data_IF_064865138220
#
_entry.id   IF_064865138220
#
_cell.length_a   1.000
_cell.length_b   1.000
_cell.length_c   1.000
_cell.angle_alpha   90.00
_cell.angle_beta   90.00
_cell.angle_gamma   90.00
#
_symmetry.space_group_name_H-M   'P 1'
#
loop_
_entity.id
_entity.type
_entity.pdbx_description
1 polymer ?
#
# COMPACT_ATOMS: atom_id res chain seq x y z
N UNK A 1 48.50 55.75 7.19
CA UNK A 1 47.83 55.59 6.00
C UNK A 1 47.42 53.81 6.40
N UNK A 2 46.27 54.10 6.78
CA UNK A 2 44.90 53.06 6.82
C UNK A 2 44.22 53.75 5.97
N UNK A 3 43.81 52.63 4.93
CA UNK A 3 42.41 53.14 3.67
C UNK A 3 42.39 52.39 2.13
N UNK A 4 43.16 52.31 1.80
CA UNK A 4 43.56 51.44 0.43
C UNK A 4 43.74 49.77 0.83
N UNK A 5 42.89 49.05 0.96
CA UNK A 5 43.32 47.31 1.40
C UNK A 5 41.84 46.96 0.90
N UNK A 6 40.77 47.20 0.97
CA UNK A 6 39.56 46.74 1.28
C UNK A 6 38.06 46.74 -0.11
N UNK A 7 38.79 46.51 -1.30
CA UNK A 7 38.23 46.49 -2.85
C UNK A 7 38.20 45.28 -3.38
N UNK A 8 38.90 44.59 -2.83
CA UNK A 8 38.94 43.20 -4.04
C UNK A 8 38.26 41.91 -3.57
N UNK A 9 37.76 41.83 -2.46
CA UNK A 9 37.01 40.06 -1.73
C UNK A 9 35.85 40.70 -2.43
N UNK A 10 34.84 41.02 -3.32
CA UNK A 10 33.39 41.13 -3.65
C UNK A 10 32.83 40.57 -4.70
N UNK A 11 33.56 39.65 -5.20
CA UNK A 11 33.29 39.49 -6.97
C UNK A 11 33.18 38.01 -7.16
N UNK A 12 34.03 37.26 -6.47
CA UNK A 12 34.00 35.19 -6.60
C UNK A 12 32.66 34.74 -5.25
N UNK A 13 32.00 35.13 -5.00
CA UNK A 13 30.48 34.18 -4.44
C UNK A 13 29.45 34.13 -5.35
N UNK A 14 29.92 34.12 -6.78
CA UNK A 14 27.83 33.89 -7.10
C UNK A 14 27.87 32.64 -8.35
N UNK A 15 29.23 31.42 -8.03
CA UNK A 15 28.87 30.55 -9.04
C UNK A 15 29.27 29.40 -7.72
N UNK A 16 27.96 29.33 -6.99
CA UNK A 16 27.98 28.10 -5.64
C UNK A 16 26.58 27.48 -5.74
N UNK A 17 25.80 27.99 -6.29
CA UNK A 17 24.42 27.67 -6.53
C UNK A 17 24.05 27.77 -7.82
N UNK A 18 24.70 26.50 -8.79
CA UNK A 18 24.39 26.24 -10.43
C UNK A 18 24.82 24.96 -10.86
N UNK A 19 24.47 23.95 -10.10
CA UNK A 19 24.42 22.45 -10.26
C UNK A 19 22.74 22.64 -10.66
N UNK A 20 22.16 22.51 -11.23
CA UNK A 20 20.91 22.20 -11.50
C UNK A 20 21.62 20.64 -11.86
N UNK A 21 21.98 19.69 -10.89
CA UNK A 21 21.12 18.51 -11.11
C UNK A 21 20.14 18.41 -11.64
N UNK A 22 19.75 18.65 -13.26
CA UNK A 22 18.35 18.27 -13.57
C UNK A 22 18.28 16.79 -12.90
N UNK A 23 17.15 16.92 -11.80
CA UNK A 23 16.53 15.89 -11.44
C UNK A 23 16.06 14.75 -12.19
N UNK A 24 17.02 13.92 -12.37
CA UNK A 24 16.03 13.00 -13.64
C UNK A 24 14.95 12.00 -11.83
N UNK A 25 14.26 12.69 -12.15
CA UNK A 25 12.91 12.16 -11.72
C UNK A 25 12.34 11.53 -13.19
N UNK A 26 13.18 10.28 -13.09
CA UNK A 26 12.90 9.27 -14.49
C UNK A 26 11.96 9.55 -14.30
N UNK A 27 11.41 9.19 -16.56
CA UNK A 27 10.35 9.02 -16.97
C UNK A 27 9.26 8.04 -16.16
N UNK A 28 9.89 6.89 -15.50
CA UNK A 28 9.17 6.70 -14.09
C UNK A 28 7.87 6.62 -13.22
N UNK A 29 8.24 8.07 -12.83
CA UNK A 29 7.84 8.91 -11.80
C UNK A 29 6.22 9.20 -12.73
N UNK A 30 6.23 9.68 -13.72
CA UNK A 30 5.20 10.15 -14.58
C UNK A 30 4.42 9.34 -14.92
N UNK A 31 4.68 8.04 -15.60
CA UNK A 31 3.41 6.80 -15.54
C UNK A 31 3.11 6.12 -14.41
N UNK A 32 3.29 6.41 -13.23
CA UNK A 32 3.07 5.45 -12.29
C UNK A 32 1.27 5.05 -12.04
N UNK A 33 1.10 4.45 -12.23
CA UNK A 33 -0.62 4.31 -11.91
C UNK A 33 -1.18 4.05 -10.58
N UNK A 34 -1.24 5.14 -9.17
CA UNK A 34 -1.28 4.78 -8.31
C UNK A 34 -2.99 3.97 -7.75
N UNK A 35 -3.53 4.17 -8.19
CA UNK A 35 -4.84 3.83 -8.44
C UNK A 35 -4.82 2.10 -8.47
N UNK A 36 -5.30 1.31 -7.74
CA UNK A 36 -5.48 -0.15 -8.40
C UNK A 36 -7.22 -0.52 -8.27
N UNK A 37 -7.81 -0.49 -7.61
CA UNK A 37 -8.68 -0.54 -7.37
C UNK A 37 -10.56 -0.01 -6.40
N UNK A 38 -11.07 0.31 -7.13
CA UNK A 38 -12.34 0.56 -6.19
C UNK A 38 -13.81 -0.32 -6.07
N UNK A 39 -14.02 -0.35 -4.88
CA UNK A 39 -15.10 -1.13 -4.98
C UNK A 39 -15.79 -0.73 -3.25
N UNK A 40 -17.34 -0.81 -2.99
CA UNK A 40 -18.21 -0.23 -2.26
C UNK A 40 -17.54 1.43 -1.97
N UNK A 41 -17.74 1.64 -0.35
CA UNK A 41 -16.64 2.98 -0.21
C UNK A 41 -15.28 3.12 -0.07
N UNK A 42 -14.68 1.78 -0.74
CA UNK A 42 -12.73 1.55 -0.03
C UNK A 42 -11.96 1.89 -1.92
N UNK A 43 -11.04 2.45 -1.87
CA UNK A 43 -10.37 2.89 -2.77
C UNK A 43 -8.78 2.40 -2.75
N UNK A 44 -8.51 1.24 -3.59
CA UNK A 44 -7.07 0.79 -3.16
C UNK A 44 -6.06 1.23 -3.49
N UNK A 45 -5.09 1.70 -3.17
CA UNK A 45 -3.85 2.09 -3.59
C UNK A 45 -2.46 1.30 -3.83
N UNK A 46 -1.64 1.60 -4.18
CA UNK A 46 -0.22 1.18 -4.12
C UNK A 46 0.61 2.73 -4.51
N UNK A 47 1.79 2.27 -3.77
CA UNK A 47 3.08 3.10 -3.45
C UNK A 47 4.72 2.58 -3.62
N UNK A 48 5.11 3.30 -4.18
CA UNK A 48 6.77 3.37 -4.84
C UNK A 48 7.32 3.24 -3.68
N UNK A 49 8.52 2.74 -3.40
CA UNK A 49 9.35 2.31 -2.01
C UNK A 49 10.96 3.24 -3.19
N UNK A 50 10.60 4.46 -3.43
CA UNK A 50 11.96 4.91 -3.76
C UNK A 50 13.19 4.85 -3.32
N UNK A 51 14.26 4.99 -4.04
CA UNK A 51 16.03 4.85 -3.45
C UNK A 51 15.86 2.74 -2.95
N UNK A 52 15.23 2.37 -3.16
CA UNK A 52 15.32 0.95 -2.30
C UNK A 52 16.32 -0.10 -2.86
N UNK A 53 16.45 0.22 -4.29
CA UNK A 53 17.12 -0.01 -5.29
C UNK A 53 18.78 -0.01 -4.80
N UNK A 54 18.62 1.27 -4.44
CA UNK A 54 20.27 1.85 -4.25
C UNK A 54 20.66 1.23 -2.88
N UNK A 55 19.93 0.88 -1.72
CA UNK A 55 20.58 0.29 -0.85
C UNK A 55 21.08 -1.02 -0.74
N UNK A 56 21.86 -1.42 0.08
CA UNK A 56 23.14 -2.34 -0.20
C UNK A 56 22.59 -3.90 0.08
N UNK A 57 22.98 -4.89 -0.10
CA UNK A 57 22.64 -6.18 0.12
C UNK A 57 22.21 -6.54 1.34
N UNK A 58 22.77 -6.05 2.62
CA UNK A 58 22.59 -6.31 3.57
C UNK A 58 21.24 -5.42 4.35
N UNK A 59 20.99 -4.37 3.68
CA UNK A 59 20.03 -3.81 3.80
C UNK A 59 19.03 -4.21 3.14
N UNK A 60 18.88 -4.86 2.19
CA UNK A 60 17.73 -5.32 1.61
C UNK A 60 17.30 -6.40 1.88
N UNK A 61 18.19 -7.17 2.47
CA UNK A 61 17.94 -8.88 3.58
C UNK A 61 17.78 -8.19 4.79
N UNK A 62 18.12 -7.30 5.66
CA UNK A 62 17.61 -6.74 6.74
C UNK A 62 15.79 -6.48 6.73
N UNK A 63 15.41 -5.65 5.49
CA UNK A 63 13.79 -5.10 5.03
C UNK A 63 13.45 -6.36 4.74
N UNK A 64 13.76 -7.67 3.80
CA UNK A 64 13.33 -8.47 3.88
C UNK A 64 12.95 -9.34 5.03
N UNK A 65 13.92 -9.48 5.88
CA UNK A 65 12.97 -10.24 6.78
C UNK A 65 12.27 -9.67 7.92
N UNK A 66 12.50 -8.04 7.86
CA UNK A 66 11.59 -7.50 8.73
C UNK A 66 9.82 -7.38 8.02
N UNK A 67 9.82 -7.46 6.60
CA UNK A 67 8.45 -7.27 5.98
C UNK A 67 8.24 -9.09 6.12
N UNK A 68 8.87 -9.84 6.69
CA UNK A 68 8.53 -11.20 6.39
C UNK A 68 7.37 -11.21 7.75
N UNK A 69 8.57 -11.12 9.06
CA UNK A 69 7.64 -10.93 9.91
C UNK A 69 6.62 -9.70 10.38
N UNK A 70 6.42 -8.59 9.83
CA UNK A 70 5.11 -8.11 9.95
C UNK A 70 4.24 -8.80 9.23
N UNK A 71 4.10 -9.25 8.00
CA UNK A 71 3.32 -10.11 7.51
C UNK A 71 2.51 -11.32 8.04
N UNK A 72 3.88 -11.95 8.62
CA UNK A 72 3.58 -13.35 9.75
C UNK A 72 2.15 -12.84 10.67
N UNK A 73 2.44 -11.28 11.24
CA UNK A 73 1.18 -11.11 11.92
C UNK A 73 -0.37 -11.03 11.65
N UNK A 74 -0.46 -11.18 10.29
CA UNK A 74 -1.99 -10.81 9.63
C UNK A 74 -2.87 -11.47 10.31
N UNK A 75 -2.61 -12.78 10.46
CA UNK A 75 -3.86 -13.81 11.37
C UNK A 75 -3.92 -13.80 12.70
N UNK A 76 -3.55 -12.62 13.63
CA UNK A 76 -3.52 -12.77 14.68
C UNK A 76 -4.58 -11.06 14.77
N UNK A 77 -4.29 -10.40 13.77
CA UNK A 77 -5.22 -9.31 14.02
C UNK A 77 -6.91 -9.60 13.18
N UNK A 78 -6.46 -10.68 12.31
CA UNK A 78 -8.27 -10.87 12.35
C UNK A 78 -8.53 -11.60 13.37
N UNK A 79 -7.97 -12.73 13.95
CA UNK A 79 -8.31 -13.56 15.46
C UNK A 79 -9.09 -12.46 16.67
N UNK A 80 -8.07 -11.62 16.78
CA UNK A 80 -8.79 -10.46 17.79
C UNK A 80 -9.70 -9.49 17.37
N UNK A 81 -9.79 -9.17 16.00
CA UNK A 81 -10.82 -8.58 16.09
C UNK A 81 -12.46 -9.14 16.05
N UNK A 82 -12.45 -10.73 15.84
CA UNK A 82 -13.81 -11.08 15.73
C UNK A 82 -13.11 -12.74 15.97
N UNK A 83 -13.83 -13.70 16.86
CA UNK A 83 -12.90 -14.96 17.21
C UNK A 83 -14.09 -16.05 15.66
N UNK A 84 -15.24 -15.70 14.92
CA UNK A 84 -15.57 -15.74 13.90
C UNK A 84 -14.63 -15.65 12.27
N UNK A 85 -13.44 -14.69 12.31
CA UNK A 85 -13.03 -14.14 11.91
C UNK A 85 -11.88 -14.66 10.25
N UNK A 86 -11.38 -15.72 11.50
CA UNK A 86 -10.29 -16.62 10.64
C UNK A 86 -11.21 -17.62 9.79
N UNK A 87 -11.92 -18.30 10.33
CA UNK A 87 -13.25 -19.26 9.58
C UNK A 87 -13.70 -18.63 8.72
N UNK A 88 -14.58 -17.49 8.71
CA UNK A 88 -15.32 -16.68 7.40
C UNK A 88 -14.00 -16.78 6.62
N UNK A 89 -13.15 -15.91 6.48
CA UNK A 89 -12.27 -15.53 5.82
C UNK A 89 -12.00 -16.34 4.86
N UNK A 90 -11.32 -17.79 5.64
CA UNK A 90 -10.69 -19.34 5.00
C UNK A 90 -11.95 -19.45 3.46
N UNK A 91 -13.39 -19.53 4.24
CA UNK A 91 -14.29 -20.26 3.92
C UNK A 91 -14.58 -19.69 2.30
N UNK A 92 -15.05 -18.15 2.25
CA UNK A 92 -14.53 -17.20 1.33
C UNK A 92 -13.72 -17.51 0.13
N UNK A 93 -12.66 -17.56 0.59
CA UNK A 93 -11.07 -17.68 0.13
C UNK A 93 -11.43 -18.94 -0.35
N UNK A 94 -11.55 -20.12 0.34
CA UNK A 94 -11.89 -21.33 -1.20
C UNK A 94 -13.14 -21.45 -1.91
N UNK A 95 -14.17 -20.37 -1.58
CA UNK A 95 -15.09 -20.40 -2.65
C UNK A 95 -14.67 -19.43 -3.52
N UNK A 96 -13.89 -18.13 -3.44
CA UNK A 96 -13.54 -17.57 -4.54
C UNK A 96 -12.08 -18.45 -5.66
N UNK A 97 -11.45 -18.91 -4.72
CA UNK A 97 -10.04 -19.83 -5.45
C UNK A 97 -10.66 -20.89 -6.23
N UNK A 98 -11.79 -21.62 -5.32
CA UNK A 98 -11.95 -22.91 -6.15
C UNK A 98 -13.21 -22.90 -7.21
N UNK A 99 -13.82 -20.93 -7.10
CA UNK A 99 -14.94 -20.81 -8.10
C UNK A 99 -16.14 -21.68 -7.58
N UNK A 100 -16.29 -21.92 -6.24
CA UNK A 100 -17.59 -22.97 -5.60
C UNK A 100 -18.88 -22.05 -6.50
N UNK A 101 -19.68 -22.51 -6.79
CA UNK A 101 -20.32 -21.55 -7.69
C UNK A 101 -20.69 -20.22 -8.58
N UNK A 102 -19.74 -20.23 -9.42
CA UNK A 102 -19.14 -19.42 -10.35
C UNK A 102 -20.30 -19.40 -11.34
N UNK A 103 -20.84 -20.09 -11.40
CA UNK A 103 -22.10 -20.44 -13.08
C UNK A 103 -22.78 -19.20 -12.58
N UNK A 104 -23.14 -18.75 -11.27
CA UNK A 104 -24.05 -18.02 -10.51
C UNK A 104 -23.50 -16.49 -10.67
N UNK A 105 -22.98 -16.10 -12.17
CA UNK A 105 -21.89 -14.84 -11.89
C UNK A 105 -22.49 -13.92 -11.12
N UNK A 106 -23.58 -13.37 -11.13
CA UNK A 106 -24.03 -12.22 -9.94
C UNK A 106 -23.95 -12.13 -8.47
N UNK A 107 -24.08 -13.02 -8.15
CA UNK A 107 -23.97 -13.81 -6.69
C UNK A 107 -22.53 -14.34 -6.53
N UNK A 108 -21.50 -14.80 -7.31
CA UNK A 108 -20.61 -14.90 -7.14
C UNK A 108 -19.28 -13.47 -7.08
N UNK A 109 -19.85 -12.83 -7.76
CA UNK A 109 -19.12 -11.34 -7.95
C UNK A 109 -19.78 -10.52 -6.53
N UNK A 110 -21.13 -10.34 -6.19
CA UNK A 110 -21.26 -10.15 -5.19
C UNK A 110 -20.55 -10.94 -3.68
N UNK A 111 -20.60 -12.19 -3.59
CA UNK A 111 -19.45 -12.49 -2.84
C UNK A 111 -18.09 -11.87 -2.97
N UNK A 112 -17.30 -12.31 -4.08
CA UNK A 112 -16.19 -11.21 -4.15
C UNK A 112 -16.20 -10.00 -3.84
N UNK A 113 -16.96 -9.04 -3.67
CA UNK A 113 -17.10 -7.53 -3.52
C UNK A 113 -16.93 -7.99 -1.66
N UNK A 114 -17.54 -8.82 -1.36
CA UNK A 114 -17.85 -8.96 0.21
C UNK A 114 -16.83 -9.33 1.11
N UNK A 115 -15.79 -10.31 0.28
CA UNK A 115 -14.76 -11.38 0.68
C UNK A 115 -13.54 -9.42 0.87
N UNK A 116 -13.19 -9.18 -0.66
CA UNK A 116 -12.48 -7.74 -0.43
C UNK A 116 -12.66 -6.85 0.42
N UNK A 117 -13.85 -6.46 1.11
CA UNK A 117 -14.18 -6.03 2.05
C UNK A 117 -13.57 -6.17 3.30
N UNK A 118 -13.57 -7.97 3.64
CA UNK A 118 -12.96 -8.46 4.85
C UNK A 118 -11.77 -8.52 4.71
N UNK A 119 -10.83 -8.78 3.86
CA UNK A 119 -9.48 -8.45 3.10
C UNK A 119 -9.27 -6.91 4.06
N UNK A 120 -9.68 -5.85 3.33
CA UNK A 120 -9.56 -4.76 3.97
C UNK A 120 -9.79 -4.27 4.94
N UNK A 121 -11.00 -5.00 5.88
CA UNK A 121 -10.89 -4.66 7.56
C UNK A 121 -10.46 -5.39 8.60
N UNK A 122 -9.81 -6.37 7.77
CA UNK A 122 -9.22 -7.41 8.81
C UNK A 122 -10.26 -8.00 9.40
N UNK A 123 -11.51 -8.00 8.97
CA UNK A 123 -12.68 -8.88 9.37
C UNK A 123 -13.91 -8.12 9.11
N UNK A 124 -15.30 -9.13 9.63
CA UNK A 124 -16.15 -8.99 9.28
C UNK A 124 -16.83 -7.18 9.41
N UNK A 125 -16.11 -6.33 9.94
CA UNK A 125 -16.78 -5.32 10.93
C UNK A 125 -16.25 -4.05 9.72
N UNK A 126 -16.73 -2.80 9.46
CA UNK A 126 -16.46 -1.52 8.96
C UNK A 126 -15.11 -1.09 9.97
N UNK A 127 -14.02 -1.49 9.49
CA UNK A 127 -12.53 -0.38 9.84
C UNK A 127 -13.09 0.99 10.49
N UNK A 128 -13.84 1.82 10.18
CA UNK A 128 -14.04 2.86 10.40
C UNK A 128 -15.53 2.77 11.73
N UNK A 129 -16.48 2.70 11.29
CA UNK A 129 -17.94 2.73 11.89
C UNK A 129 -17.75 1.41 12.70
N UNK A 130 -17.42 0.52 12.93
CA UNK A 130 -17.41 -1.15 13.25
C UNK A 130 -18.76 -1.62 13.30
N UNK A 131 -19.42 -0.82 12.31
CA UNK A 131 -20.57 -1.78 11.82
C UNK A 131 -20.54 -3.11 11.16
N UNK A 132 -21.30 -4.16 11.39
CA UNK A 132 -20.75 -5.75 10.73
C UNK A 132 -21.47 -5.24 9.22
N UNK A 133 -20.80 -6.43 8.32
CA UNK A 133 -20.96 -6.12 7.06
C UNK A 133 -22.29 -7.15 6.65
N UNK A 134 -23.36 -6.31 5.62
CA UNK A 134 -23.77 -7.52 5.71
C UNK A 134 -23.85 -8.02 3.99
N UNK A 135 -23.47 -8.92 3.72
CA UNK A 135 -23.41 -9.90 2.04
C UNK A 135 -24.90 -8.99 1.47
N UNK A 136 -24.60 -8.94 0.05
CA UNK A 136 -25.35 -9.04 -0.79
C UNK A 136 -25.47 -10.13 -1.56
N UNK A 137 -25.93 -11.26 -1.38
CA UNK A 137 -25.71 -12.72 -1.41
C UNK A 137 -27.21 -13.20 -0.83
N UNK A 138 -27.68 -14.06 -1.46
CA UNK A 138 -28.50 -14.83 -0.58
C UNK A 138 -27.95 -15.78 0.43
N UNK A 139 -28.59 -16.51 1.32
CA UNK A 139 -28.48 -17.12 2.10
C UNK A 139 -28.15 -18.82 1.50
N UNK A 140 -29.07 -19.02 0.61
CA UNK A 140 -29.73 -20.37 -0.14
C UNK A 140 -28.61 -20.92 -1.09
#
# INVERSE_FOLDING_TARGET
MKKIFFSLIASAMLTACGNKEENKLSDMEMNFKYDVEKFYDLQILRYQVPEFESLSLNQKLLIYHLSLAAEEGRDILFDQNCKFNLPIRRILETIYTEKIGAENSSEFDALEKYLKRVWFSNGIHHHYSCDKFLPDVSKD
#
